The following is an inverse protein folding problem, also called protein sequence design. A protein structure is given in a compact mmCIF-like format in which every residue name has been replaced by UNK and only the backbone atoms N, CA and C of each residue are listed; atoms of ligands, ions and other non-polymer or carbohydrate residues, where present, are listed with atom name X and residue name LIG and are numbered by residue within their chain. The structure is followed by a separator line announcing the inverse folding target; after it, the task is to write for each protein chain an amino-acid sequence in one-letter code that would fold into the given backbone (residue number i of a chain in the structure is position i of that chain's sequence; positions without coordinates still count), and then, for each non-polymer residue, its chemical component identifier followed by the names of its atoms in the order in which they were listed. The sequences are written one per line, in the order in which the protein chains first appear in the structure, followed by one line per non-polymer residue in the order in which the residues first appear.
data_IF_023700311534
#
_entry.id   IF_023700311534
#
_cell.length_a   1.000
_cell.length_b   1.000
_cell.length_c   1.000
_cell.angle_alpha   90.00
_cell.angle_beta   90.00
_cell.angle_gamma   90.00
#
_symmetry.space_group_name_H-M   'P 1'
#
loop_
_entity.id
_entity.type
_entity.pdbx_description
1 polymer ?
#
# COMPACT_ATOMS: atom_id res chain seq x y z
N UNK A 1 -1.47 -55.09 9.48
CA UNK A 1 -0.22 -53.91 10.57
C UNK A 1 1.04 -53.24 9.93
N UNK A 2 0.82 -52.43 8.82
CA UNK A 2 0.35 -51.25 9.36
C UNK A 2 0.93 -49.60 8.82
N UNK A 3 -0.27 -49.26 8.02
CA UNK A 3 -0.01 -47.69 7.70
C UNK A 3 0.52 -46.79 8.65
N UNK A 4 1.73 -46.08 8.41
CA UNK A 4 1.99 -44.58 8.86
C UNK A 4 2.48 -43.66 7.54
N UNK A 5 1.59 -43.10 7.39
CA UNK A 5 1.66 -42.25 6.81
C UNK A 5 1.44 -41.01 7.84
N UNK A 6 2.80 -40.06 8.13
CA UNK A 6 2.36 -39.27 8.97
C UNK A 6 2.16 -38.05 8.17
N UNK A 7 1.08 -37.40 8.31
CA UNK A 7 0.78 -35.98 7.76
C UNK A 7 1.89 -34.79 8.69
N UNK A 8 1.87 -33.85 7.57
CA UNK A 8 1.09 -33.01 6.77
C UNK A 8 1.62 -31.78 6.76
N UNK A 9 2.27 -31.14 6.20
CA UNK A 9 2.77 -29.91 6.21
C UNK A 9 2.01 -28.64 6.14
N UNK A 10 1.57 -28.46 7.50
CA UNK A 10 1.09 -27.23 7.60
C UNK A 10 1.62 -25.70 7.60
N UNK A 11 2.57 -25.83 6.32
CA UNK A 11 2.60 -24.15 5.83
C UNK A 11 1.33 -23.87 4.88
N UNK A 12 0.66 -23.09 5.31
CA UNK A 12 -0.34 -21.94 4.47
C UNK A 12 0.40 -21.29 4.06
N UNK A 13 0.83 -21.67 2.79
CA UNK A 13 0.93 -21.35 1.62
C UNK A 13 0.19 -20.39 1.06
N UNK A 14 -0.50 -19.46 1.75
CA UNK A 14 -1.30 -18.71 1.11
C UNK A 14 -0.26 -18.01 0.09
N UNK A 15 0.00 -18.47 -0.95
CA UNK A 15 0.86 -17.35 -2.23
C UNK A 15 0.26 -15.78 -1.63
N UNK A 16 1.42 -14.99 -1.78
CA UNK A 16 1.20 -13.43 -1.58
C UNK A 16 -0.12 -13.18 -2.80
N UNK A 17 -0.82 -13.32 -2.84
CA UNK A 17 -2.13 -12.67 -3.94
C UNK A 17 -1.59 -11.31 -3.66
N UNK A 18 -0.83 -11.02 -5.04
CA UNK A 18 -0.50 -9.61 -5.51
C UNK A 18 -1.70 -8.76 -5.70
N UNK A 19 -2.26 -8.03 -4.23
CA UNK A 19 -3.43 -7.07 -4.69
C UNK A 19 -3.05 -6.15 -5.55
N UNK A 20 -3.60 -5.46 -6.40
CA UNK A 20 -3.62 -4.14 -6.84
C UNK A 20 -4.55 -3.55 -5.94
N UNK A 21 -3.50 -1.98 -4.62
CA UNK A 21 -3.63 -1.64 -4.12
C UNK A 21 -3.68 -0.14 -4.76
N UNK A 22 -4.52 0.85 -4.25
CA UNK A 22 -4.93 1.94 -4.41
C UNK A 22 -4.75 2.73 -3.27
N UNK A 23 -3.57 3.75 -3.04
CA UNK A 23 -3.37 4.43 -1.34
C UNK A 23 -4.14 5.37 -2.19
N UNK A 24 -5.00 6.34 -1.64
CA UNK A 24 -5.55 7.89 -1.80
C UNK A 24 -5.07 8.56 -0.47
N UNK A 25 -3.94 10.06 -0.64
CA UNK A 25 -3.81 10.80 -0.21
C UNK A 25 -4.50 11.95 -0.16
N UNK A 26 -5.43 12.50 1.18
CA UNK A 26 -5.72 13.64 1.14
C UNK A 26 -5.43 14.54 2.27
N UNK A 27 -5.37 15.82 1.36
CA UNK A 27 -4.08 16.99 2.09
C UNK A 27 -4.93 18.50 1.69
N UNK A 28 -5.17 19.10 2.46
CA UNK A 28 -4.98 20.47 2.70
C UNK A 28 -3.78 21.02 2.58
N UNK A 29 -2.73 20.60 2.72
CA UNK A 29 -1.17 21.41 3.27
C UNK A 29 -0.36 20.40 1.56
N UNK A 30 0.06 21.23 0.63
CA UNK A 30 0.72 20.57 -0.17
C UNK A 30 1.85 20.15 0.21
N UNK A 31 2.89 20.88 1.29
CA UNK A 31 3.91 20.13 1.47
C UNK A 31 4.13 19.19 2.25
N UNK A 32 3.23 18.65 3.27
CA UNK A 32 3.22 17.56 3.92
C UNK A 32 2.87 16.42 2.80
N UNK A 33 2.02 16.61 1.77
CA UNK A 33 1.73 15.79 0.83
C UNK A 33 2.48 15.51 -0.10
N UNK A 34 3.28 16.49 -0.39
CA UNK A 34 4.29 15.88 -1.16
C UNK A 34 5.65 15.25 -0.19
N UNK A 35 5.76 14.87 0.97
CA UNK A 35 6.69 14.46 2.09
C UNK A 35 6.29 12.80 1.82
N UNK A 36 5.16 12.97 2.32
CA UNK A 36 4.69 11.84 2.22
C UNK A 36 4.13 10.97 0.84
N UNK A 37 3.54 11.64 0.08
CA UNK A 37 4.08 11.20 -1.47
C UNK A 37 5.22 10.48 -2.03
N UNK A 38 6.67 11.37 -1.58
CA UNK A 38 7.85 11.08 -1.82
C UNK A 38 8.31 9.06 -0.84
N UNK A 39 8.15 10.01 0.51
CA UNK A 39 8.45 8.51 1.31
C UNK A 39 7.83 7.45 0.70
N UNK A 40 6.33 7.36 0.71
CA UNK A 40 5.71 6.00 0.01
C UNK A 40 6.21 5.51 -1.43
N UNK A 41 6.88 6.60 -1.92
CA UNK A 41 7.30 6.03 -3.12
C UNK A 41 8.92 5.53 -2.88
N UNK A 42 9.80 6.25 -1.84
CA UNK A 42 10.44 5.65 -1.60
C UNK A 42 10.59 4.36 -0.91
N UNK A 43 9.96 4.19 0.30
CA UNK A 43 9.96 2.61 1.09
C UNK A 43 9.10 2.06 -0.12
N UNK A 44 8.29 2.14 -1.04
CA UNK A 44 7.76 1.11 -1.68
C UNK A 44 8.56 0.69 -2.93
N UNK A 45 10.26 1.30 -3.52
CA UNK A 45 11.21 1.30 -4.25
C UNK A 45 12.17 0.22 -3.27
N UNK A 46 12.14 1.33 -2.14
CA UNK A 46 13.08 -0.04 -1.00
C UNK A 46 12.53 -1.18 -0.73
N UNK A 47 11.20 -1.62 -1.10
CA UNK A 47 10.87 -3.41 -0.86
C UNK A 47 10.78 -3.72 -2.14
N UNK A 48 11.39 -3.05 -3.28
CA UNK A 48 11.60 -3.87 -4.54
C UNK A 48 9.79 -3.93 -5.01
N UNK A 49 8.74 -2.95 -4.77
CA UNK A 49 7.76 -3.17 -5.00
C UNK A 49 7.02 -2.62 -6.64
N UNK A 50 6.10 -2.72 -7.35
CA UNK A 50 5.99 -1.97 -8.43
C UNK A 50 5.09 -1.50 -8.08
N UNK A 51 5.44 0.57 -7.79
CA UNK A 51 4.01 1.72 -8.04
C UNK A 51 4.20 1.91 -9.46
N UNK A 52 2.66 2.45 -9.59
CA UNK A 52 2.63 3.30 -10.43
C UNK A 52 2.89 4.73 -9.75
N UNK A 53 3.37 6.03 -10.62
CA UNK A 53 3.56 7.09 -9.88
C UNK A 53 1.97 7.80 -9.31
N UNK A 54 2.41 8.69 -8.80
CA UNK A 54 1.12 9.35 -7.87
C UNK A 54 0.75 10.01 -8.97
N UNK A 55 -0.78 10.32 -8.87
CA UNK A 55 -1.53 10.63 -10.26
C UNK A 55 -1.97 11.71 -9.21
N UNK A 56 -1.78 13.36 -9.61
CA UNK A 56 -2.16 14.38 -9.00
C UNK A 56 -3.35 14.38 -9.64
N UNK A 57 -4.66 14.58 -8.71
CA UNK A 57 -6.28 14.64 -8.60
C UNK A 57 -6.52 16.43 -8.93
N UNK A 58 -7.56 16.81 -10.14
CA UNK A 58 -7.31 18.42 -9.79
C UNK A 58 -7.78 19.19 -8.50
N UNK A 59 -7.68 19.81 -8.24
CA UNK A 59 -7.90 20.51 -6.63
C UNK A 59 -9.32 21.11 -6.59
N UNK A 60 -10.04 20.78 -5.35
CA UNK A 60 -11.10 21.45 -5.29
C UNK A 60 -11.40 21.80 -3.92
N UNK A 61 -11.57 23.23 -3.91
CA UNK A 61 -11.51 23.89 -2.33
C UNK A 61 -9.94 23.41 -1.44
N UNK A 62 -9.04 23.94 -2.51
CA UNK A 62 -7.76 23.56 -1.86
C UNK A 62 -7.80 22.46 -1.37
N UNK A 63 -8.57 21.02 -1.49
CA UNK A 63 -8.14 19.90 -1.24
C UNK A 63 -7.22 18.99 -2.41
N UNK A 64 -6.16 18.73 -1.60
CA UNK A 64 -5.14 18.16 -2.99
C UNK A 64 -5.21 16.67 -2.44
N UNK A 65 -5.44 16.05 -3.99
CA UNK A 65 -5.54 14.36 -3.69
C UNK A 65 -4.66 13.89 -4.61
N UNK A 66 -3.99 12.87 -4.19
CA UNK A 66 -3.24 11.80 -5.14
C UNK A 66 -3.33 10.43 -4.70
N UNK A 67 -2.85 9.52 -5.54
CA UNK A 67 -3.54 8.57 -6.28
C UNK A 67 -2.50 7.93 -6.85
N UNK A 68 -2.03 6.80 -5.13
CA UNK A 68 -1.06 5.90 -6.16
C UNK A 68 -1.29 4.19 -6.27
N UNK A 69 -1.29 4.16 -7.10
CA UNK A 69 -1.31 2.43 -7.27
C UNK A 69 0.33 1.37 -7.51
N UNK A 70 -0.10 0.09 -6.39
CA UNK A 70 0.37 -0.68 -6.37
C UNK A 70 0.50 -2.21 -6.33
N UNK A 71 0.98 -2.89 -6.61
CA UNK A 71 0.96 -4.18 -7.12
C UNK A 71 1.42 -4.93 -5.59
N UNK A 72 1.11 -5.23 -4.49
CA UNK A 72 1.91 -5.59 -3.61
C UNK A 72 0.70 -6.69 -2.81
N UNK A 73 1.23 -7.52 -1.63
CA UNK A 73 0.50 -8.12 -0.47
C UNK A 73 -0.25 -7.26 0.48
N UNK A 74 -1.05 -6.85 0.95
CA UNK A 74 -1.93 -5.95 1.84
C UNK A 74 -0.80 -5.96 2.70
N UNK A 75 0.13 -6.68 3.57
CA UNK A 75 0.79 -7.08 4.97
C UNK A 75 2.04 -5.80 4.88
N UNK A 76 2.82 -5.90 3.26
CA UNK A 76 3.36 -4.62 2.99
C UNK A 76 2.98 -3.44 3.05
N UNK A 77 1.82 -3.39 2.28
CA UNK A 77 1.80 -2.14 2.47
C UNK A 77 0.83 -1.77 3.81
N UNK A 78 0.57 -2.32 4.67
CA UNK A 78 -0.28 -1.66 6.34
C UNK A 78 1.33 -1.62 7.14
N UNK A 79 2.36 -1.72 6.86
CA UNK A 79 3.35 -1.49 7.54
C UNK A 79 4.01 -0.43 6.94
N UNK A 80 4.00 0.25 5.45
CA UNK A 80 4.55 1.33 4.85
C UNK A 80 3.59 2.42 5.49
N UNK A 81 2.35 1.99 5.30
CA UNK A 81 1.12 3.23 5.80
C UNK A 81 1.72 3.86 7.04
N UNK A 82 1.90 2.93 8.19
CA UNK A 82 2.27 3.11 9.50
C UNK A 82 3.04 4.32 9.85
N UNK A 83 4.14 3.83 9.34
CA UNK A 83 5.36 4.87 9.31
C UNK A 83 5.59 6.16 8.53
N UNK A 84 4.30 6.39 7.78
CA UNK A 84 4.55 7.92 7.05
C UNK A 84 3.33 8.61 7.34
N UNK A 85 2.98 8.51 8.97
CA UNK A 85 1.60 9.53 8.91
C UNK A 85 2.12 10.86 9.47
N UNK A 86 1.78 11.40 8.87
CA UNK A 86 2.17 13.61 9.06
C UNK A 86 1.02 13.64 9.32
N UNK A 87 1.11 14.50 10.72
CA UNK A 87 -0.45 15.27 11.37
C UNK A 87 -1.38 15.87 9.54
N UNK A 88 -2.46 15.90 9.49
CA UNK A 88 -3.10 16.83 8.86
C UNK A 88 -3.31 16.11 7.21
N UNK A 89 -2.47 14.93 7.20
CA UNK A 89 -2.74 13.92 5.61
C UNK A 89 -4.21 13.03 5.87
N UNK A 90 -4.86 13.09 5.56
CA UNK A 90 -6.00 11.56 5.22
C UNK A 90 -5.35 10.69 4.50
N UNK A 91 -4.95 9.41 4.93
CA UNK A 91 -4.70 8.06 3.76
C UNK A 91 -5.98 6.95 3.61
N UNK A 92 -6.33 6.80 3.33
CA UNK A 92 -7.31 5.97 2.42
C UNK A 92 -6.71 4.90 1.53
N UNK A 93 -7.12 3.50 2.37
CA UNK A 93 -6.19 1.90 1.47
C UNK A 93 -7.41 1.69 0.59
N UNK A 94 -7.76 1.53 -0.64
CA UNK A 94 -8.31 0.71 -1.24
C UNK A 94 -7.67 -0.69 -1.93
N UNK A 95 -8.17 -1.75 -1.59
CA UNK A 95 -7.82 -2.69 -2.38
C UNK A 95 -8.83 -3.77 -3.24
N UNK A 96 -8.26 -3.78 -4.63
CA UNK A 96 -9.05 -3.88 -5.75
C UNK A 96 -8.62 -5.51 -5.84
N UNK A 97 -9.62 -6.32 -4.94
CA UNK A 97 -9.32 -7.75 -5.32
C UNK A 97 -10.25 -8.04 -6.60
N UNK A 98 -9.45 -9.38 -7.31
CA UNK A 98 -9.86 -9.55 -8.33
C UNK A 98 -10.86 -10.28 -8.11
#
# INVERSE_FOLDING_TARGET
MSYAMKDGKGATEEAPTAHRIRITLTSRNVKSLEKVCADLIKGAKEKTLKVKGPVRMPTKMKIHKRLIDLVSPSEIVKQITSISIEPGVEVEVTIADA
#
